data_IF_250530457551
#
_entry.id   IF_250530457551
#
_cell.length_a   1.000
_cell.length_b   1.000
_cell.length_c   1.000
_cell.angle_alpha   90.00
_cell.angle_beta   90.00
_cell.angle_gamma   90.00
#
_symmetry.space_group_name_H-M   'P 1'
#
loop_
_entity.id
_entity.type
_entity.pdbx_description
1 polymer ?
#
# COMPACT_ATOMS: atom_id res chain seq x y z
N UNK A 1 -16.06 -15.05 6.97
CA UNK A 1 -15.31 -15.45 5.84
C UNK A 1 -16.23 -16.04 4.70
N UNK A 2 -15.72 -17.63 5.53
CA UNK A 2 -16.58 -18.63 4.77
C UNK A 2 -18.10 -18.24 3.82
N UNK A 3 -18.71 -17.91 4.51
CA UNK A 3 -20.17 -17.37 3.48
C UNK A 3 -19.71 -16.57 2.72
N UNK A 4 -19.25 -15.55 3.00
CA UNK A 4 -18.65 -13.91 2.46
C UNK A 4 -18.45 -14.81 0.82
N UNK A 5 -17.21 -15.75 1.06
CA UNK A 5 -16.59 -16.23 0.26
C UNK A 5 -17.55 -17.47 -0.82
N UNK A 6 -18.49 -18.00 -0.30
CA UNK A 6 -19.38 -18.35 -1.03
C UNK A 6 -20.30 -17.96 -1.80
N UNK A 7 -20.63 -16.92 -0.94
CA UNK A 7 -21.27 -15.42 -1.83
C UNK A 7 -20.50 -14.64 -2.56
N UNK A 8 -19.84 -14.13 -2.83
CA UNK A 8 -19.05 -13.87 -3.79
C UNK A 8 -18.32 -14.79 -4.98
N UNK A 9 -18.10 -15.84 -4.95
CA UNK A 9 -18.17 -17.17 -5.97
C UNK A 9 -19.33 -17.62 -6.92
N UNK A 10 -20.82 -17.30 -5.97
CA UNK A 10 -21.95 -17.54 -6.72
C UNK A 10 -22.33 -16.88 -7.75
N UNK A 11 -21.44 -15.26 -7.07
CA UNK A 11 -21.33 -14.02 -7.71
C UNK A 11 -20.80 -13.84 -9.45
N UNK A 12 -19.87 -14.73 -9.52
CA UNK A 12 -19.28 -15.12 -10.36
C UNK A 12 -17.71 -14.42 -9.94
N UNK A 13 -17.16 -13.87 -9.07
CA UNK A 13 -16.54 -13.02 -8.15
C UNK A 13 -15.02 -14.05 -8.61
N UNK A 14 -13.51 -14.12 -9.02
CA UNK A 14 -12.73 -15.02 -8.80
C UNK A 14 -11.66 -14.37 -7.79
N UNK A 15 -11.76 -12.94 -7.50
CA UNK A 15 -10.58 -12.30 -6.74
C UNK A 15 -11.41 -11.44 -5.37
N UNK A 16 -10.87 -11.38 -4.47
CA UNK A 16 -11.04 -10.61 -3.49
C UNK A 16 -9.77 -10.14 -2.96
N UNK A 17 -9.79 -8.34 -3.10
CA UNK A 17 -8.75 -7.84 -2.53
C UNK A 17 -8.64 -6.73 -1.82
N UNK A 18 -7.76 -7.57 -0.58
CA UNK A 18 -8.01 -6.87 0.78
C UNK A 18 -6.85 -6.01 0.97
N UNK A 19 -7.33 -4.71 1.47
CA UNK A 19 -6.44 -3.53 1.62
C UNK A 19 -5.53 -3.65 2.98
N UNK A 20 -4.31 -3.85 3.11
CA UNK A 20 -3.78 -4.28 4.62
C UNK A 20 -3.67 -2.38 5.21
N UNK A 21 -4.19 -2.43 6.27
CA UNK A 21 -4.20 -1.30 7.27
C UNK A 21 -3.70 -1.60 8.74
N UNK A 22 -2.76 -0.26 9.14
CA UNK A 22 -2.70 -0.69 10.66
C UNK A 22 -3.98 -0.54 11.06
N UNK A 23 -3.81 -1.47 12.13
CA UNK A 23 -4.78 -1.87 13.37
C UNK A 23 -6.05 -2.91 13.00
N UNK A 24 -6.30 -3.48 11.59
CA UNK A 24 -7.01 -4.26 11.17
C UNK A 24 -6.34 -5.26 10.91
N UNK A 25 -7.32 -6.56 10.86
CA UNK A 25 -7.12 -8.39 11.14
C UNK A 25 -5.83 -8.39 9.86
N UNK A 26 -6.01 -7.75 8.59
CA UNK A 26 -4.85 -7.81 8.04
C UNK A 26 -3.72 -6.48 8.04
N UNK A 27 -2.78 -6.79 8.39
CA UNK A 27 -1.79 -5.22 8.18
C UNK A 27 -0.76 -5.96 8.15
N UNK A 28 -0.26 -7.07 7.76
CA UNK A 28 1.15 -7.46 7.12
C UNK A 28 0.78 -8.40 5.77
N UNK A 29 1.97 -8.82 5.16
CA UNK A 29 1.64 -9.57 4.05
C UNK A 29 1.72 -11.13 4.88
N UNK A 30 1.89 -11.16 6.20
CA UNK A 30 2.23 -12.64 7.34
C UNK A 30 0.34 -12.74 7.55
N UNK A 31 0.20 -11.78 7.72
CA UNK A 31 -1.29 -11.77 8.67
C UNK A 31 -2.37 -11.99 7.52
N UNK A 32 -2.08 -11.56 6.14
CA UNK A 32 -2.66 -12.23 4.83
C UNK A 32 -2.28 -13.51 4.53
N UNK A 33 -1.50 -14.16 4.54
CA UNK A 33 -1.40 -15.61 4.13
C UNK A 33 -1.75 -15.95 5.17
N UNK A 34 -1.88 -16.40 5.90
CA UNK A 34 -2.67 -16.90 7.25
C UNK A 34 -4.21 -16.97 7.12
N UNK A 35 -4.82 -15.49 6.78
CA UNK A 35 -6.52 -15.85 6.68
C UNK A 35 -6.44 -16.34 4.99
N UNK A 36 -5.50 -15.99 4.38
CA UNK A 36 -5.60 -17.00 2.78
C UNK A 36 -5.74 -18.45 3.09
N UNK A 37 -4.75 -19.07 3.89
CA UNK A 37 -4.60 -20.33 4.57
C UNK A 37 -5.83 -20.67 5.57
N UNK A 38 -6.06 -20.14 6.01
CA UNK A 38 -7.46 -20.35 6.75
C UNK A 38 -8.97 -20.43 5.81
N UNK A 39 -9.08 -19.30 5.06
CA UNK A 39 -10.07 -19.74 4.25
C UNK A 39 -10.28 -20.48 2.76
N UNK A 40 -9.56 -19.17 2.09
CA UNK A 40 -9.81 -19.32 0.10
C UNK A 40 -8.48 -18.29 -0.46
N UNK A 41 -7.50 -19.09 -1.24
CA UNK A 41 -6.66 -18.44 -2.43
C UNK A 41 -7.77 -17.64 -3.50
N UNK A 42 -9.34 -17.20 -3.24
CA UNK A 42 -9.39 -16.16 -3.65
C UNK A 42 -9.10 -14.74 -2.72
N UNK A 43 -8.79 -14.52 -1.70
CA UNK A 43 -8.19 -13.80 -0.83
C UNK A 43 -7.13 -13.54 -1.60
N UNK A 44 -6.77 -12.33 -1.73
CA UNK A 44 -5.53 -11.64 -2.04
C UNK A 44 -5.53 -10.13 -1.94
N UNK A 45 -4.29 -9.23 -2.18
CA UNK A 45 -4.28 -8.05 -1.34
C UNK A 45 -4.58 -7.13 -2.18
N UNK A 46 -4.88 -6.30 -1.78
CA UNK A 46 -4.83 -4.81 -2.59
C UNK A 46 -3.58 -3.86 -1.92
N UNK A 47 -2.23 -4.17 -2.11
CA UNK A 47 -1.21 -3.89 -2.14
C UNK A 47 -0.50 -2.26 -2.00
N UNK A 48 -0.92 -1.66 -0.98
CA UNK A 48 -0.82 -0.36 -0.28
C UNK A 48 0.95 -0.05 0.00
N UNK A 49 1.73 0.48 -0.42
CA UNK A 49 3.20 0.32 0.30
C UNK A 49 2.93 1.09 1.19
N UNK A 50 2.01 2.32 1.53
CA UNK A 50 2.15 3.51 2.37
C UNK A 50 2.48 3.23 3.42
N UNK A 51 0.75 1.97 3.97
CA UNK A 51 0.55 1.35 5.37
C UNK A 51 1.93 0.57 5.92
N UNK A 52 2.40 -0.59 4.81
CA UNK A 52 3.90 -0.96 5.38
C UNK A 52 4.97 -0.19 5.60
N UNK A 53 5.26 1.09 5.13
CA UNK A 53 6.15 1.94 5.34
C UNK A 53 5.80 2.78 6.91
N UNK A 54 4.47 3.22 7.10
CA UNK A 54 4.33 3.75 8.00
C UNK A 54 3.86 3.01 9.84
N UNK A 55 5.04 1.62 9.15
CA UNK A 55 4.73 0.38 10.63
C UNK A 55 5.98 0.13 10.22
N UNK A 56 7.12 0.64 9.74
CA UNK A 56 8.37 0.25 9.48
C UNK A 56 8.50 -1.19 8.73
N UNK A 57 7.41 -1.23 8.06
CA UNK A 57 8.26 -2.63 7.18
C UNK A 57 8.79 -2.52 5.62
N UNK A 58 9.28 -2.73 4.93
CA UNK A 58 9.93 -3.03 3.56
C UNK A 58 8.73 -3.08 2.59
N UNK A 59 7.85 -2.50 1.70
CA UNK A 59 6.98 -2.75 0.89
C UNK A 59 7.60 -3.94 -0.16
N UNK A 60 8.99 -3.79 -0.81
CA UNK A 60 8.94 -4.82 -2.04
C UNK A 60 10.02 -6.34 -1.00
N UNK A 61 10.37 -5.79 0.18
CA UNK A 61 10.04 -7.19 0.63
C UNK A 61 8.53 -8.30 0.74
N UNK A 62 7.88 -7.70 1.45
CA UNK A 62 6.34 -7.97 1.40
C UNK A 62 5.62 -8.05 0.06
N UNK A 63 6.07 -7.92 -0.29
CA UNK A 63 5.89 -8.04 -2.16
C UNK A 63 6.36 -9.20 -2.84
N UNK A 64 7.11 -9.55 -2.91
CA UNK A 64 8.05 -10.98 -2.80
C UNK A 64 7.31 -12.21 -1.86
N UNK A 65 7.43 -11.74 -0.67
CA UNK A 65 6.41 -12.82 -0.11
C UNK A 65 4.73 -12.98 -0.28
N UNK A 66 4.25 -12.06 -0.72
CA UNK A 66 3.00 -12.23 -1.72
C UNK A 66 2.76 -12.58 -3.08
N UNK A 67 3.97 -13.34 -3.76
CA UNK A 67 4.05 -14.29 -4.86
C UNK A 67 2.28 -14.58 -5.38
N UNK A 68 2.18 -14.15 -6.03
CA UNK A 68 0.89 -15.16 -6.94
C UNK A 68 -0.91 -14.19 -6.37
N UNK A 69 -0.36 -13.42 -4.98
CA UNK A 69 -1.69 -12.91 -3.97
C UNK A 69 -1.64 -11.58 -4.22
N UNK A 70 -0.62 -10.79 -5.11
CA UNK A 70 -1.16 -9.59 -5.33
C UNK A 70 -2.57 -9.28 -6.57
N UNK A 71 -3.34 -8.36 -5.96
CA UNK A 71 -4.53 -8.59 -6.76
C UNK A 71 -4.99 -7.23 -7.40
N UNK A 72 -4.58 -6.35 -6.63
CA UNK A 72 -4.56 -4.62 -7.03
C UNK A 72 -3.09 -4.26 -5.84
N UNK A 73 -2.98 -2.94 -6.58
CA UNK A 73 -1.55 -2.39 -6.15
C UNK A 73 -2.14 -0.49 -5.60
N UNK A 74 -2.04 -0.13 -4.99
CA UNK A 74 -2.23 1.13 -4.79
C UNK A 74 -0.70 1.95 -4.84
N UNK A 75 -0.95 3.11 -5.63
CA UNK A 75 0.04 4.16 -6.08
C UNK A 75 0.18 5.44 -4.89
N UNK A 76 0.02 5.07 -3.41
CA UNK A 76 0.00 6.01 -2.38
C UNK A 76 1.53 5.93 -1.42
N UNK A 77 1.80 7.04 -1.50
CA UNK A 77 3.52 7.10 -0.59
C UNK A 77 3.12 7.66 0.94
N UNK A 78 4.27 7.50 1.38
CA UNK A 78 4.16 7.76 3.11
C UNK A 78 5.90 8.52 2.99
N UNK A 79 5.91 10.10 3.79
CA UNK A 79 6.58 10.43 4.09
C UNK A 79 7.30 9.95 5.94
N UNK A 80 8.17 9.61 6.20
CA UNK A 80 8.69 9.40 8.13
C UNK A 80 9.24 11.11 8.18
N UNK A 81 8.53 11.25 9.42
CA UNK A 81 9.03 12.87 9.55
C UNK A 81 10.62 12.55 10.47
N UNK A 82 11.59 12.22 10.49
CA UNK A 82 12.89 12.02 10.87
C UNK A 82 13.21 12.33 12.09
N UNK A 83 12.62 13.70 12.33
CA UNK A 83 12.83 14.83 13.72
C UNK A 83 12.14 14.00 14.71
N UNK A 84 10.91 13.80 14.36
CA UNK A 84 9.59 13.58 15.27
C UNK A 84 10.08 11.63 15.64
N UNK A 85 9.56 11.31 14.34
CA UNK A 85 9.82 9.39 14.36
C UNK A 85 11.24 9.08 15.13
N UNK A 86 12.54 9.42 15.26
CA UNK A 86 13.63 9.17 15.51
C UNK A 86 13.37 9.39 17.03
N UNK A 87 12.67 9.86 17.70
CA UNK A 87 12.37 10.30 19.66
C UNK A 87 11.57 9.37 19.67
N UNK A 88 9.67 9.39 19.00
CA UNK A 88 8.75 8.54 19.41
C UNK A 88 8.78 7.44 18.77
N UNK A 89 9.23 7.14 18.25
CA UNK A 89 9.20 6.21 17.18
C UNK A 89 7.70 5.81 15.69
N UNK A 90 7.31 4.78 15.21
CA UNK A 90 6.11 5.17 14.43
C UNK A 90 4.92 4.93 14.40
N UNK A 91 4.18 4.95 15.84
CA UNK A 91 2.71 5.09 16.52
C UNK A 91 2.43 6.45 16.63
N UNK A 92 1.34 6.47 15.49
CA UNK A 92 0.67 7.71 15.17
C UNK A 92 -0.30 8.07 16.11
N UNK A 93 -1.18 8.58 16.99
CA UNK A 93 -2.15 8.77 17.46
C UNK A 93 -2.69 10.37 17.24
N UNK A 94 -1.93 11.05 16.55
CA UNK A 94 -2.66 12.38 16.02
C UNK A 94 -3.28 12.21 14.88
N UNK A 95 -4.48 13.05 14.75
CA UNK A 95 -5.12 13.53 13.07
C UNK A 95 -4.28 13.76 12.09
N UNK A 96 -4.87 13.20 11.21
CA UNK A 96 -4.06 13.44 9.76
C UNK A 96 -3.63 15.03 9.44
N UNK A 97 -5.05 16.06 10.41
CA UNK A 97 -5.05 17.36 10.56
C UNK A 97 -3.58 18.04 10.86
N UNK A 98 -3.11 16.97 11.49
CA UNK A 98 -2.17 17.79 12.18
C UNK A 98 -0.54 17.71 11.88
N UNK A 99 -0.41 17.49 10.48
CA UNK A 99 0.93 17.29 9.79
C UNK A 99 2.29 17.58 10.79
N UNK A 100 2.16 18.97 11.16
CA UNK A 100 3.59 19.18 11.50
C UNK A 100 4.16 18.36 12.27
N UNK A 101 3.33 18.21 13.10
CA UNK A 101 3.43 17.24 14.72
C UNK A 101 3.90 15.95 14.61
N UNK A 102 2.92 14.87 13.35
CA UNK A 102 2.82 13.81 12.95
C UNK A 102 4.35 13.10 13.09
N UNK A 103 4.81 11.67 13.71
CA UNK A 103 5.68 11.33 12.91
C UNK A 103 5.75 10.50 11.56
N UNK A 104 4.76 10.55 10.86
CA UNK A 104 5.01 10.36 9.69
C UNK A 104 3.39 10.49 9.14
N UNK A 105 3.59 11.06 7.85
CA UNK A 105 2.43 11.47 6.68
C UNK A 105 2.31 10.78 5.59
N UNK A 106 0.77 10.74 4.79
CA UNK A 106 0.92 10.25 3.70
C UNK A 106 0.93 11.47 2.52
N UNK A 107 1.49 11.01 1.63
CA UNK A 107 2.42 12.92 0.68
C UNK A 107 2.28 12.12 -0.79
N UNK A 108 2.19 12.64 -1.43
CA UNK A 108 2.22 12.65 -2.88
C UNK A 108 3.00 11.51 -3.29
N UNK A 109 2.93 10.66 -4.63
CA UNK A 109 3.97 9.54 -5.09
C UNK A 109 5.44 10.22 -5.47
N UNK A 110 6.46 9.88 -4.97
CA UNK A 110 7.69 10.49 -5.19
C UNK A 110 8.23 11.57 -3.98
N UNK A 111 7.19 11.99 -3.16
CA UNK A 111 7.35 13.15 -1.77
C UNK A 111 7.87 11.95 -0.79
N UNK A 112 7.41 11.19 -0.87
CA UNK A 112 8.27 10.11 0.67
C UNK A 112 9.21 9.57 0.09
N UNK A 113 9.34 8.25 -0.61
CA UNK A 113 10.14 7.42 -2.02
C UNK A 113 10.77 8.29 -3.01
N UNK A 114 12.09 8.33 -3.38
CA UNK A 114 12.29 8.45 -4.51
C UNK A 114 11.81 7.76 -5.87
N UNK A 115 11.69 8.16 -6.98
CA UNK A 115 11.64 7.76 -8.43
C UNK A 115 12.26 6.06 -8.13
N UNK A 116 13.45 5.91 -8.49
CA UNK A 116 14.36 4.43 -7.92
C UNK A 116 13.59 3.68 -6.89
N UNK A 117 13.22 3.94 -5.97
CA UNK A 117 12.69 3.07 -5.01
C UNK A 117 11.12 2.42 -5.84
N UNK A 118 10.83 3.61 -6.34
CA UNK A 118 9.01 3.03 -6.99
C UNK A 118 9.16 2.45 -8.05
N UNK A 119 10.12 2.59 -8.95
CA UNK A 119 10.92 1.65 -10.61
C UNK A 119 10.99 0.51 -9.50
N UNK A 120 11.71 0.02 -8.80
CA UNK A 120 12.52 -0.95 -7.78
C UNK A 120 10.58 -1.96 -7.35
N UNK A 121 9.98 -1.50 -6.83
CA UNK A 121 9.12 -1.34 -6.04
C UNK A 121 8.02 -2.30 -7.38
N UNK A 122 7.53 -1.51 -8.67
CA UNK A 122 6.48 -2.05 -9.26
C UNK A 122 7.28 -3.40 -10.50
N UNK A 123 8.81 -3.13 -10.60
CA UNK A 123 9.44 -4.34 -11.04
C UNK A 123 9.39 -5.52 -10.08
N UNK A 124 9.59 -5.40 -8.59
CA UNK A 124 9.24 -6.43 -8.02
C UNK A 124 7.32 -6.77 -7.66
N UNK A 125 6.93 -6.08 -8.17
CA UNK A 125 5.36 -6.51 -8.33
C UNK A 125 4.90 -7.39 -9.42
N UNK A 126 5.36 -6.91 -10.75
CA UNK A 126 5.83 -7.37 -11.62
C UNK A 126 6.52 -8.88 -11.74
N UNK A 127 7.50 -9.10 -11.11
CA UNK A 127 8.54 -10.10 -11.25
C UNK A 127 7.48 -11.45 -10.17
N UNK A 128 6.71 -10.48 -8.88
CA UNK A 128 5.60 -11.58 -8.03
C UNK A 128 4.40 -12.72 -8.97
N UNK A 129 4.17 -11.34 -10.20
CA UNK A 129 2.65 -12.18 -11.04
C UNK A 129 1.86 -11.12 -11.14
N UNK A 130 2.25 -9.92 -10.99
CA UNK A 130 1.43 -8.75 -10.86
C UNK A 130 1.50 -8.21 -12.14
N UNK A 131 -0.01 -8.12 -12.46
CA UNK A 131 0.13 -7.28 -14.57
C UNK A 131 -0.89 -6.68 -14.50
N UNK A 132 -1.42 -5.84 -13.12
CA UNK A 132 -3.17 -5.79 -13.29
C UNK A 132 -2.53 -3.78 -12.95
N UNK A 133 -3.90 -3.05 -13.18
CA UNK A 133 -3.77 -1.45 -12.72
C UNK A 133 -2.84 -1.20 -11.50
N UNK A 134 -2.39 0.15 -11.15
CA UNK A 134 -2.20 1.13 -10.11
C UNK A 134 -3.13 2.04 -10.21
N UNK A 135 -3.88 2.10 -8.94
CA UNK A 135 -4.86 2.74 -8.33
C UNK A 135 -3.95 4.33 -7.65
N UNK A 136 -3.78 5.26 -7.94
CA UNK A 136 -3.77 6.81 -7.21
C UNK A 136 -4.55 6.99 -6.37
N UNK A 137 -4.29 6.72 -4.52
CA UNK A 137 -4.44 7.01 -3.57
C UNK A 137 -3.75 8.56 -3.41
N UNK A 138 -4.32 9.43 -3.36
CA UNK A 138 -3.93 10.93 -3.01
C UNK A 138 -4.52 11.57 -1.58
N UNK A 139 -3.41 11.26 -0.46
CA UNK A 139 -3.78 12.17 0.59
C UNK A 139 -2.63 12.84 1.49
N UNK A 140 -2.33 13.72 0.34
CA UNK A 140 -1.02 15.02 0.52
C UNK A 140 -2.14 15.79 1.41
N UNK A 141 -2.16 16.28 2.40
CA UNK A 141 -2.31 17.75 2.99
C UNK A 141 -1.67 19.03 3.07
N UNK A 142 -0.79 18.74 2.81
CA UNK A 142 0.30 19.54 2.40
C UNK A 142 0.86 20.55 1.16
N UNK A 143 -0.28 19.76 0.26
CA UNK A 143 -0.60 20.52 -1.09
C UNK A 143 -1.94 20.63 -1.05
N UNK A 144 -2.48 21.26 -2.37
CA UNK A 144 -3.41 21.08 -3.03
C UNK A 144 -4.08 19.51 -3.68
N UNK A 145 -4.88 19.40 -3.93
CA UNK A 145 -5.62 18.19 -4.82
C UNK A 145 -4.61 18.18 -5.55
N UNK A 146 -4.88 18.74 -6.76
CA UNK A 146 -4.43 18.82 -8.19
C UNK A 146 -3.47 18.82 -8.44
N UNK A 147 -2.18 20.02 -7.24
CA UNK A 147 -0.80 18.93 -7.62
C UNK A 147 -0.67 18.04 -6.86
N UNK A 148 -1.28 17.35 -5.78
CA UNK A 148 -1.24 15.94 -5.24
C UNK A 148 -0.93 15.02 -6.27
N UNK A 149 -2.17 15.57 -6.94
CA UNK A 149 -2.76 14.18 -7.91
C UNK A 149 -1.95 14.48 -9.19
N UNK A 150 -1.38 15.61 -9.48
CA UNK A 150 -0.25 15.77 -11.16
C UNK A 150 0.80 15.10 -10.32
N UNK A 151 1.30 16.17 -9.35
CA UNK A 151 2.65 15.46 -9.13
C UNK A 151 2.90 13.91 -9.21
N UNK A 152 1.71 12.99 -8.43
CA UNK A 152 1.93 11.69 -8.11
C UNK A 152 1.65 10.78 -9.81
N UNK A 153 0.90 11.52 -10.31
CA UNK A 153 1.37 11.14 -11.77
C UNK A 153 1.81 10.86 -12.52
N UNK A 154 2.49 11.86 -12.53
CA UNK A 154 3.81 12.72 -13.23
C UNK A 154 5.32 11.48 -12.75
N UNK A 155 4.58 10.89 -11.29
CA UNK A 155 6.04 10.10 -10.79
C UNK A 155 5.69 8.85 -11.27
N UNK A 156 4.58 8.44 -11.21
CA UNK A 156 3.63 6.72 -11.30
C UNK A 156 3.68 6.44 -13.28
N UNK A 157 3.79 7.61 -13.69
CA UNK A 157 4.34 7.47 -15.25
C UNK A 157 5.75 7.16 -15.60
N UNK A 158 7.09 7.86 -14.65
CA UNK A 158 7.93 7.65 -15.10
C UNK A 158 8.63 6.23 -13.85
N UNK A 159 7.99 5.70 -13.10
CA UNK A 159 8.16 4.35 -12.60
C UNK A 159 7.08 3.03 -13.12
N UNK A 160 6.15 3.43 -13.81
CA UNK A 160 5.70 2.05 -14.36
C UNK A 160 6.27 1.72 -15.25
N UNK A 161 6.58 0.45 -15.60
CA UNK A 161 7.03 -0.50 -16.27
C UNK A 161 5.96 -0.69 -17.64
N UNK A 162 5.99 -0.02 -18.94
CA UNK A 162 5.43 -0.19 -19.79
C UNK A 162 5.67 -1.64 -20.45
#
# INVERSE_FOLDING_TARGET
WNEFIAHCKKGGIEHIAIEEFPGTMVWSASTLLKLREATDPMLGINLDPSHMMVLGADPIAAARALKGCIFHVHGKDARIERGLADTDGLLEPRPVTESADRVWNYVAVGCGKDLQWWKEFFSVCHMMGYDGDVSLEMEDLTMTVDAGVNTSIDALRQTISQ
#
